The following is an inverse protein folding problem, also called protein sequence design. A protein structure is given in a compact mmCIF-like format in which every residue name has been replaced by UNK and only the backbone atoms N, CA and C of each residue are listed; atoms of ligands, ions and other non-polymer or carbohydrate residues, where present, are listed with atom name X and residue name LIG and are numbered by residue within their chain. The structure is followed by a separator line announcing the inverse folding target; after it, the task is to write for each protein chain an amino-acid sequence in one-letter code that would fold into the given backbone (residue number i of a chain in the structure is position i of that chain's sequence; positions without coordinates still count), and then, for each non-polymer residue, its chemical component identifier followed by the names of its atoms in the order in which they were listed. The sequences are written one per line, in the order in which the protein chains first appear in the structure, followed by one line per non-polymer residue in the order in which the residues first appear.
data_IF_710306194954
#
_entry.id   IF_710306194954
#
_cell.length_a   1.000
_cell.length_b   1.000
_cell.length_c   1.000
_cell.angle_alpha   90.00
_cell.angle_beta   90.00
_cell.angle_gamma   90.00
#
_symmetry.space_group_name_H-M   'P 1'
#
loop_
_entity.id
_entity.type
_entity.pdbx_description
1 polymer ?
#
# COMPACT_ATOMS: atom_id res chain seq x y z
N UNK A 1 22.39 -0.02 7.29
CA UNK A 1 21.85 -0.75 6.06
C UNK A 1 20.28 -0.92 6.03
N UNK A 2 19.83 -0.61 5.04
CA UNK A 2 17.69 -0.43 5.33
C UNK A 2 17.79 -1.62 5.45
N UNK A 3 17.22 -2.41 6.16
CA UNK A 3 16.13 -3.53 6.06
C UNK A 3 16.32 -4.81 5.58
N UNK A 4 17.37 -6.23 6.60
CA UNK A 4 17.95 -6.67 5.85
C UNK A 4 16.48 -7.54 5.53
N UNK A 5 14.94 -7.29 5.65
CA UNK A 5 13.78 -8.85 5.29
C UNK A 5 12.20 -7.80 4.91
N UNK A 6 12.78 -6.51 4.22
CA UNK A 6 11.23 -5.66 3.45
C UNK A 6 11.57 -5.96 1.96
N UNK A 7 10.30 -6.70 1.53
CA UNK A 7 10.62 -6.29 0.30
C UNK A 7 10.16 -5.04 -0.76
N UNK A 8 11.47 -5.27 -1.43
CA UNK A 8 11.26 -3.91 -2.33
C UNK A 8 10.75 -3.92 -3.22
N UNK A 9 10.01 -2.78 -3.10
CA UNK A 9 8.47 -1.91 -3.86
C UNK A 9 9.34 -1.04 -4.52
N UNK A 10 8.55 -1.31 -5.88
CA UNK A 10 8.85 -0.46 -7.34
C UNK A 10 7.86 0.22 -7.48
N UNK A 11 7.32 1.67 -6.96
CA UNK A 11 6.79 2.63 -7.69
C UNK A 11 6.87 3.32 -8.66
N UNK A 12 6.17 3.63 -9.89
CA UNK A 12 6.35 4.50 -11.21
C UNK A 12 5.35 5.58 -10.99
N UNK A 13 4.56 5.36 -9.73
CA UNK A 13 3.15 6.68 -9.94
C UNK A 13 3.50 7.78 -9.50
N UNK A 14 3.65 8.91 -10.49
CA UNK A 14 3.86 10.26 -10.83
C UNK A 14 3.22 11.06 -9.85
N UNK A 15 2.53 10.60 -9.21
CA UNK A 15 1.72 11.37 -8.10
C UNK A 15 1.56 11.02 -6.98
N UNK A 16 2.64 9.72 -6.59
CA UNK A 16 2.47 9.43 -5.49
C UNK A 16 3.60 9.67 -4.28
N UNK A 17 2.80 10.04 -3.36
CA UNK A 17 3.63 11.04 -2.08
C UNK A 17 5.14 10.15 -1.59
N UNK A 18 4.59 8.85 -1.79
CA UNK A 18 6.06 7.83 -1.22
C UNK A 18 7.01 7.53 -2.85
N UNK A 19 6.77 8.09 -3.71
CA UNK A 19 7.82 7.77 -5.05
C UNK A 19 9.26 8.50 -4.29
N UNK A 20 10.27 8.01 -4.70
CA UNK A 20 11.66 7.94 -4.35
C UNK A 20 12.29 7.87 -5.42
N UNK A 21 13.81 8.09 -5.48
CA UNK A 21 14.53 7.74 -6.67
C UNK A 21 14.52 6.71 -7.32
N UNK A 22 15.17 6.49 -8.30
CA UNK A 22 14.63 4.73 -9.28
C UNK A 22 13.79 4.44 -8.92
N UNK A 23 12.41 5.41 -9.24
CA UNK A 23 11.08 4.33 -8.47
C UNK A 23 11.07 3.23 -7.53
N UNK A 24 11.85 3.66 -6.23
CA UNK A 24 11.67 3.01 -5.40
C UNK A 24 10.74 3.67 -4.39
N UNK A 25 9.62 2.74 -4.13
CA UNK A 25 8.57 3.25 -2.91
C UNK A 25 9.13 3.79 -1.37
N UNK A 26 8.67 4.46 -1.35
CA UNK A 26 9.75 5.24 0.63
C UNK A 26 8.48 4.88 1.76
N UNK A 27 7.47 4.20 1.33
CA UNK A 27 6.29 4.56 2.64
C UNK A 27 6.85 3.27 3.30
N UNK A 28 6.31 3.37 4.84
CA UNK A 28 6.66 2.34 5.69
C UNK A 28 5.74 1.04 5.44
N UNK A 29 4.64 0.91 5.31
CA UNK A 29 3.80 0.26 4.79
C UNK A 29 3.08 0.38 3.55
N UNK A 30 2.47 -0.59 3.03
CA UNK A 30 1.91 -0.53 2.07
C UNK A 30 1.19 -2.34 1.98
N UNK A 31 -0.34 -1.94 1.69
CA UNK A 31 -1.36 -2.55 1.17
C UNK A 31 -1.58 -2.74 -0.34
N UNK A 32 -1.53 -4.08 -0.29
CA UNK A 32 -2.15 -4.58 -1.44
C UNK A 32 -3.31 -5.13 -1.49
N UNK A 33 -4.04 -4.60 -2.45
CA UNK A 33 -5.45 -5.17 -2.32
C UNK A 33 -6.19 -6.02 -3.99
N UNK A 34 -7.48 -5.68 -4.30
CA UNK A 34 -7.87 -5.75 -5.92
C UNK A 34 -8.23 -4.72 -6.17
N UNK A 35 -8.09 -4.97 -7.46
CA UNK A 35 -8.40 -3.26 -8.07
C UNK A 35 -10.20 -2.71 -7.78
N UNK A 36 -10.87 -3.38 -7.75
CA UNK A 36 -12.19 -3.70 -7.88
C UNK A 36 -12.53 -3.03 -6.36
N UNK A 37 -11.35 -2.36 -4.94
CA UNK A 37 -11.09 -1.79 -3.83
C UNK A 37 -10.75 -0.70 -4.04
N UNK A 38 -10.33 0.01 -5.29
CA UNK A 38 -9.20 0.89 -5.51
C UNK A 38 -9.84 2.30 -5.08
N UNK A 39 -11.30 2.58 -4.63
CA UNK A 39 -12.16 3.57 -4.31
C UNK A 39 -12.44 3.18 -3.06
N UNK A 40 -12.18 2.01 -2.21
CA UNK A 40 -12.54 2.05 -0.75
C UNK A 40 -11.45 3.46 0.08
N UNK A 41 -12.12 3.99 1.27
CA UNK A 41 -11.52 4.48 2.42
C UNK A 41 -11.34 3.94 3.26
N UNK A 42 -10.37 3.72 3.27
CA UNK A 42 -9.65 2.91 4.59
C UNK A 42 -9.45 4.03 5.38
N UNK A 43 -10.60 4.28 6.66
CA UNK A 43 -10.61 5.21 7.72
C UNK A 43 -9.79 4.50 9.13
N UNK A 44 -8.97 3.52 8.39
CA UNK A 44 -8.27 2.80 9.60
C UNK A 44 -7.05 3.22 10.28
N UNK A 45 -6.90 3.79 11.60
CA UNK A 45 -6.11 4.22 12.52
C UNK A 45 -5.20 3.24 12.39
N UNK A 46 -3.75 3.49 13.13
CA UNK A 46 -2.65 2.91 13.03
C UNK A 46 -2.42 1.87 13.70
N UNK A 47 -3.91 1.65 14.92
CA UNK A 47 -3.24 1.25 15.89
C UNK A 47 -4.85 0.32 16.51
N UNK A 48 -5.38 0.31 16.32
CA UNK A 48 -6.93 -0.32 16.69
C UNK A 48 -7.50 -1.04 15.66
N UNK A 49 -8.27 -0.33 14.30
CA UNK A 49 -9.22 -1.34 14.22
C UNK A 49 -9.48 -1.10 12.68
N UNK A 50 -9.10 -2.63 12.33
CA UNK A 50 -9.29 -2.88 10.66
C UNK A 50 -8.30 -2.31 9.67
N UNK A 51 -6.92 -3.23 9.45
CA UNK A 51 -6.57 -3.39 8.58
C UNK A 51 -7.59 -4.75 8.77
N UNK A 52 -7.57 -4.92 7.54
CA UNK A 52 -8.63 -5.75 6.73
C UNK A 52 -7.58 -7.56 6.86
N UNK A 53 -7.66 -7.74 7.75
CA UNK A 53 -6.56 -8.89 8.49
C UNK A 53 -8.02 -10.46 8.29
N UNK A 54 -8.85 -10.48 7.80
CA UNK A 54 -9.93 -11.37 7.73
C UNK A 54 -10.33 -11.62 6.42
N UNK A 55 -10.00 -10.57 5.66
CA UNK A 55 -10.89 -10.60 3.98
C UNK A 55 -9.39 -11.02 3.74
N UNK A 56 -9.62 -12.29 2.47
CA UNK A 56 -8.90 -12.64 1.45
C UNK A 56 -9.84 -12.77 0.41
N UNK A 57 -9.08 -11.78 -0.75
CA UNK A 57 -10.14 -11.67 -2.19
C UNK A 57 -9.37 -12.69 -2.95
N UNK A 58 -9.81 -12.65 -4.24
CA UNK A 58 -8.94 -13.26 -5.22
C UNK A 58 -9.15 -12.72 -6.62
N UNK A 59 -7.91 -12.23 -6.53
CA UNK A 59 -7.77 -11.47 -7.73
C UNK A 59 -7.28 -12.77 -9.02
N UNK A 60 -8.67 -12.01 -10.02
CA UNK A 60 -8.61 -12.69 -11.39
C UNK A 60 -7.09 -12.93 -12.15
N UNK A 61 -6.49 -12.24 -11.56
CA UNK A 61 -4.66 -11.72 -12.54
C UNK A 61 -3.89 -10.49 -11.51
N UNK A 62 -2.89 -11.06 -11.99
CA UNK A 62 -1.88 -9.92 -11.34
C UNK A 62 -1.79 -8.75 -11.30
N UNK A 63 -2.94 -8.04 -12.96
CA UNK A 63 -3.23 -6.62 -13.08
C UNK A 63 -4.77 -6.43 -12.34
N UNK A 64 -5.17 -7.02 -11.75
CA UNK A 64 -6.55 -7.07 -11.19
C UNK A 64 -6.33 -6.84 -9.76
N UNK A 65 -4.53 -6.20 -9.21
CA UNK A 65 -4.65 -5.55 -7.93
C UNK A 65 -4.09 -4.16 -7.54
N UNK A 66 -3.87 -3.31 -6.68
CA UNK A 66 -3.69 -2.28 -6.50
C UNK A 66 -3.21 -2.10 -5.38
N UNK A 67 -2.24 -0.90 -5.21
CA UNK A 67 -1.57 -0.85 -3.75
C UNK A 67 -2.17 0.50 -3.34
N UNK A 68 -2.38 0.38 -1.68
CA UNK A 68 -2.49 1.62 -0.68
C UNK A 68 -1.58 1.73 -0.04
N UNK A 69 -1.09 3.06 0.10
CA UNK A 69 0.27 3.88 0.53
C UNK A 69 -0.57 4.62 1.78
N UNK A 70 -0.62 4.28 2.99
CA UNK A 70 -1.13 5.08 3.71
C UNK A 70 -0.11 6.61 4.38
N UNK A 71 -0.79 7.57 4.50
CA UNK A 71 -0.38 9.12 5.20
C UNK A 71 -0.49 8.69 6.96
N UNK A 72 0.19 9.25 7.30
CA UNK A 72 0.04 9.56 8.49
C UNK A 72 -0.96 10.41 8.65
N UNK A 73 -1.79 10.80 9.80
CA UNK A 73 -2.56 11.89 9.51
C UNK A 73 -1.72 13.25 10.11
N UNK A 74 -1.49 14.12 9.03
CA UNK A 74 -0.89 15.67 9.38
C UNK A 74 -1.87 16.09 10.62
N UNK A 75 -1.03 16.40 12.11
CA UNK A 75 -1.51 16.89 13.11
C UNK A 75 -1.77 18.10 13.00
#
# INVERSE_FOLDING_TARGET
MPNENKPIVRCSVSNCAYWGEQNYCNADLIMIDIDKHADRKYNAEFAGEAFDSEHKDTASSSAATCCHTFKPKSS
#
